data_IF_682929241663
#
_entry.id   IF_682929241663
#
_cell.length_a   1.000
_cell.length_b   1.000
_cell.length_c   1.000
_cell.angle_alpha   90.00
_cell.angle_beta   90.00
_cell.angle_gamma   90.00
#
_symmetry.space_group_name_H-M   'P 1'
#
loop_
_entity.id
_entity.type
_entity.pdbx_description
1 polymer ?
#
# COMPACT_ATOMS: atom_id res chain seq x y z
N UNK A 1 -6.95 8.13 11.74
CA UNK A 1 -5.28 8.16 11.72
C UNK A 1 -4.67 8.92 10.28
N UNK A 2 -3.45 9.22 10.37
CA UNK A 2 -2.53 9.57 9.06
C UNK A 2 -1.33 8.69 9.06
N UNK A 3 -1.00 8.01 8.11
CA UNK A 3 0.45 7.19 7.72
C UNK A 3 0.85 7.66 6.41
N UNK A 4 2.35 7.66 6.73
CA UNK A 4 2.84 7.65 5.44
C UNK A 4 3.76 7.04 5.33
N UNK A 5 4.72 6.35 4.12
CA UNK A 5 5.70 5.81 4.24
C UNK A 5 7.25 6.69 4.45
N UNK A 6 8.65 6.31 4.03
CA UNK A 6 9.42 6.89 3.63
C UNK A 6 9.91 8.07 2.75
N UNK A 7 8.87 7.50 1.65
CA UNK A 7 9.01 8.65 0.62
C UNK A 7 8.09 9.34 0.95
N UNK A 8 7.27 10.24 1.54
CA UNK A 8 6.58 11.21 1.53
C UNK A 8 4.92 10.39 1.51
N UNK A 9 4.85 9.27 1.17
CA UNK A 9 3.83 8.88 0.79
C UNK A 9 2.40 8.96 1.43
N UNK A 10 2.05 10.64 2.22
CA UNK A 10 1.13 10.40 3.02
C UNK A 10 -0.31 10.46 2.49
N UNK A 11 -1.00 9.35 3.35
CA UNK A 11 -2.61 9.22 3.13
C UNK A 11 -3.37 9.22 5.04
N UNK A 12 -4.48 9.23 4.56
CA UNK A 12 -5.68 8.77 6.02
C UNK A 12 -6.02 7.68 4.93
N UNK A 13 -6.61 6.95 6.47
CA UNK A 13 -7.30 6.15 6.69
C UNK A 13 -8.89 6.02 5.87
N UNK A 14 -9.21 5.15 4.66
CA UNK A 14 -10.60 5.66 4.47
C UNK A 14 -11.77 5.12 4.74
N UNK A 15 -11.09 3.51 4.89
CA UNK A 15 -11.98 2.46 5.80
C UNK A 15 -11.22 1.57 5.85
N UNK A 16 -12.16 1.15 7.52
CA UNK A 16 -11.47 -0.29 8.14
C UNK A 16 -12.09 -1.88 7.38
N UNK A 17 -11.47 -2.34 6.79
CA UNK A 17 -12.12 -3.68 6.11
C UNK A 17 -12.01 -5.05 7.14
N UNK A 18 -12.54 -5.68 7.50
CA UNK A 18 -12.54 -6.84 7.71
C UNK A 18 -11.44 -8.05 7.14
N UNK A 19 -10.87 -8.86 7.85
CA UNK A 19 -9.95 -9.89 6.87
C UNK A 19 -10.70 -10.54 6.00
N UNK A 20 -11.74 -11.37 6.03
CA UNK A 20 -12.48 -11.69 5.35
C UNK A 20 -12.66 -11.44 3.73
N UNK A 21 -12.91 -10.19 3.93
CA UNK A 21 -12.94 -9.51 2.70
C UNK A 21 -11.64 -8.36 1.64
N UNK A 22 -10.59 -9.21 2.41
CA UNK A 22 -9.39 -8.94 2.14
C UNK A 22 -8.95 -9.58 0.69
N UNK A 23 -7.99 -9.23 -0.12
CA UNK A 23 -8.16 -10.39 -1.25
C UNK A 23 -6.67 -10.94 -0.69
N UNK A 24 -6.66 -12.47 -1.09
CA UNK A 24 -5.58 -13.00 -1.37
C UNK A 24 -4.63 -13.16 -2.30
N UNK A 25 -3.42 -13.23 -2.03
CA UNK A 25 -2.46 -14.27 -3.38
C UNK A 25 -2.64 -15.73 -3.61
N UNK A 26 -1.88 -16.13 -4.56
CA UNK A 26 -2.05 -17.45 -4.61
C UNK A 26 -1.15 -18.44 -3.61
N UNK A 27 -0.76 -17.51 -2.68
CA UNK A 27 0.45 -18.19 -1.49
C UNK A 27 -0.12 -18.02 -0.54
N UNK A 28 -1.35 -17.44 -0.09
CA UNK A 28 -2.44 -17.18 1.47
C UNK A 28 -1.62 -16.10 1.87
N UNK A 29 -1.10 -15.16 1.13
CA UNK A 29 -0.84 -13.88 1.94
C UNK A 29 -1.99 -13.04 1.94
N UNK A 30 -2.46 -11.96 2.92
CA UNK A 30 -3.24 -11.14 3.14
C UNK A 30 -2.54 -10.12 3.40
N UNK A 31 -2.50 -9.04 2.28
CA UNK A 31 -2.44 -7.80 2.43
C UNK A 31 -2.84 -7.04 3.91
N UNK A 32 -1.84 -6.48 5.03
CA UNK A 32 -2.30 -5.54 6.08
C UNK A 32 -2.79 -4.02 5.38
N UNK A 33 -2.09 -3.73 4.34
CA UNK A 33 -2.75 -2.43 3.83
C UNK A 33 -2.95 -1.84 2.15
N UNK A 34 -3.57 -1.54 1.93
CA UNK A 34 -4.38 -1.06 0.44
C UNK A 34 -4.17 0.04 0.34
N UNK A 35 -3.17 0.18 -1.27
CA UNK A 35 -2.94 1.49 -1.63
C UNK A 35 -3.04 1.74 -2.72
N UNK A 36 -4.39 3.08 -3.18
CA UNK A 36 -4.68 2.94 -4.55
C UNK A 36 -3.60 3.47 -5.74
N UNK A 37 -3.70 2.60 -6.62
CA UNK A 37 -1.80 2.65 -7.63
C UNK A 37 -1.98 4.24 -8.51
N UNK A 38 -3.06 4.66 -8.66
CA UNK A 38 -3.16 6.50 -8.99
C UNK A 38 -2.62 7.45 -8.31
N UNK A 39 -1.95 7.02 -6.84
CA UNK A 39 -1.25 7.64 -6.11
C UNK A 39 0.22 7.97 -6.37
N UNK A 40 0.53 7.01 -6.94
CA UNK A 40 2.19 6.75 -7.93
C UNK A 40 2.32 7.58 -8.51
N UNK A 41 1.68 7.20 -10.11
CA UNK A 41 2.46 8.18 -11.02
C UNK A 41 2.02 9.72 -11.14
N UNK A 42 1.36 10.50 -10.33
CA UNK A 42 1.08 12.05 -9.80
C UNK A 42 2.20 12.41 -8.88
N UNK A 43 2.64 11.69 -8.12
CA UNK A 43 3.53 11.98 -7.35
C UNK A 43 5.19 11.73 -7.54
N UNK A 44 5.33 10.95 -8.73
CA UNK A 44 6.67 10.21 -9.30
C UNK A 44 7.07 9.84 -8.48
N UNK A 45 7.05 9.17 -7.65
CA UNK A 45 7.07 8.25 -6.23
C UNK A 45 7.61 6.99 -6.69
N UNK A 46 8.62 6.33 -7.70
CA UNK A 46 8.62 5.64 -7.80
C UNK A 46 9.89 4.71 -6.64
N UNK A 47 10.45 5.52 -6.26
CA UNK A 47 11.42 4.67 -5.35
C UNK A 47 10.60 3.87 -4.25
N UNK A 48 9.22 4.13 -4.19
CA UNK A 48 8.63 3.45 -3.46
C UNK A 48 8.19 1.98 -3.91
N UNK A 49 8.11 1.72 -5.04
CA UNK A 49 8.12 0.66 -5.91
C UNK A 49 9.52 -0.36 -5.64
N UNK A 50 10.25 0.66 -6.27
CA UNK A 50 11.66 -0.11 -5.87
C UNK A 50 11.74 -0.92 -4.78
N UNK A 51 11.59 -0.06 -3.44
CA UNK A 51 11.89 -0.30 -2.15
C UNK A 51 10.73 -1.86 -2.04
N UNK A 52 9.54 -1.18 -2.31
CA UNK A 52 8.23 -2.29 -2.30
C UNK A 52 9.43 -3.72 -2.97
N UNK A 53 9.74 -3.48 -3.94
CA UNK A 53 10.40 -5.16 -4.31
C UNK A 53 11.93 -5.32 -4.07
N UNK A 54 12.46 -4.82 -3.30
CA UNK A 54 13.71 -5.18 -2.44
C UNK A 54 13.72 -5.76 -1.29
N UNK A 55 11.96 -4.84 -0.77
CA UNK A 55 11.74 -5.72 0.58
C UNK A 55 10.81 -6.46 0.72
N UNK A 56 10.81 -7.32 -0.19
CA UNK A 56 9.56 -8.63 -0.54
C UNK A 56 10.88 -9.90 -0.55
#
# INVERSE_FOLDING_TARGET
>A
DKFSCRFAQKGVIGSILLEEMMPRTKKGVIPDIIVNPHAFPSRMALNHLIEINIGK
#
